data_IF_755605020225
#
_entry.id   IF_755605020225
#
_cell.length_a   1.000
_cell.length_b   1.000
_cell.length_c   1.000
_cell.angle_alpha   90.00
_cell.angle_beta   90.00
_cell.angle_gamma   90.00
#
_symmetry.space_group_name_H-M   'P 1'
#
loop_
_entity.id
_entity.type
_entity.pdbx_description
1 polymer ?
#
# COMPACT_ATOMS: atom_id res chain seq x y z
N UNK A 1 -11.15 14.77 19.21
CA UNK A 1 -10.19 15.75 18.65
C UNK A 1 -10.07 15.88 17.08
N UNK A 2 -8.89 17.00 16.85
CA UNK A 2 -8.09 17.54 15.53
C UNK A 2 -7.14 16.23 15.54
N UNK A 3 -7.47 15.80 14.25
CA UNK A 3 -6.35 14.53 13.25
C UNK A 3 -5.77 14.68 12.13
N UNK A 4 -4.74 14.84 12.03
CA UNK A 4 -3.85 15.06 11.18
C UNK A 4 -3.78 13.88 10.39
N UNK A 5 -4.09 13.60 9.26
CA UNK A 5 -3.49 12.48 8.01
C UNK A 5 -2.59 13.45 7.14
N UNK A 6 -1.16 12.59 6.94
CA UNK A 6 -0.21 12.82 5.68
C UNK A 6 -0.21 12.11 4.75
N UNK A 7 -0.89 12.22 3.88
CA UNK A 7 -1.00 10.86 2.78
C UNK A 7 -0.07 10.93 1.31
N UNK A 8 1.17 10.25 0.99
CA UNK A 8 2.52 10.64 0.52
C UNK A 8 2.93 9.51 -1.13
N UNK A 9 1.82 9.00 -1.09
CA UNK A 9 1.85 8.30 -2.19
C UNK A 9 0.28 7.30 -2.54
N UNK A 10 -0.52 6.50 -3.53
CA UNK A 10 -1.07 6.37 -3.51
C UNK A 10 -1.82 5.09 -2.89
N UNK A 11 -0.73 4.16 -2.21
CA UNK A 11 -1.24 3.24 -1.10
C UNK A 11 -1.60 3.77 -0.29
N UNK A 12 -0.95 5.11 0.33
CA UNK A 12 -1.47 5.61 1.45
C UNK A 12 -2.93 5.83 1.57
N UNK A 13 -3.21 6.41 0.60
CA UNK A 13 -4.58 6.83 0.34
C UNK A 13 -5.71 5.71 0.45
N UNK A 14 -5.65 4.76 -0.33
CA UNK A 14 -6.07 3.61 -0.11
C UNK A 14 -6.21 2.99 1.41
N UNK A 15 -5.02 2.72 2.16
CA UNK A 15 -4.83 2.42 3.63
C UNK A 15 -5.87 3.66 4.68
N UNK A 16 -5.57 4.79 4.22
CA UNK A 16 -6.07 5.64 5.38
C UNK A 16 -7.29 6.38 4.94
N UNK A 17 -8.20 5.67 3.74
CA UNK A 17 -9.61 6.29 3.41
C UNK A 17 -9.89 5.58 4.49
N UNK A 18 -10.49 4.38 4.86
CA UNK A 18 -11.07 3.54 5.73
C UNK A 18 -11.35 4.56 7.41
N UNK A 19 -10.02 4.38 7.33
CA UNK A 19 -9.35 5.06 8.90
C UNK A 19 -9.93 6.27 8.87
N UNK A 20 -9.54 7.25 7.76
CA UNK A 20 -10.32 8.26 7.90
C UNK A 20 -11.72 8.64 7.78
N UNK A 21 -12.39 8.05 7.06
CA UNK A 21 -13.83 7.57 7.50
C UNK A 21 -15.06 7.21 8.63
N UNK A 22 -13.86 5.97 9.26
CA UNK A 22 -14.30 5.86 11.03
C UNK A 22 -13.79 7.07 11.56
N UNK A 23 -12.84 7.06 11.65
CA UNK A 23 -12.24 8.53 12.47
C UNK A 23 -13.46 9.95 12.72
N UNK A 24 -14.01 9.76 11.37
CA UNK A 24 -14.69 10.77 11.02
C UNK A 24 -16.23 10.60 11.42
N UNK A 25 -16.76 9.30 11.25
CA UNK A 25 -17.83 8.35 11.84
C UNK A 25 -17.92 8.86 13.24
N UNK A 26 -16.69 8.53 14.19
CA UNK A 26 -16.88 8.98 15.50
C UNK A 26 -16.64 10.37 16.08
N UNK A 27 -16.81 11.25 15.39
CA UNK A 27 -16.72 12.71 15.50
C UNK A 27 -15.76 13.40 15.67
N UNK A 28 -14.36 12.68 15.30
CA UNK A 28 -13.36 13.65 15.28
C UNK A 28 -13.34 14.16 13.88
N UNK A 29 -12.50 16.25 14.43
CA UNK A 29 -12.04 16.78 12.88
C UNK A 29 -11.03 16.36 11.68
N UNK A 30 -11.51 15.35 11.39
CA UNK A 30 -10.07 15.07 10.53
C UNK A 30 -9.63 16.09 9.48
N UNK A 31 -8.55 16.42 9.13
CA UNK A 31 -7.90 17.26 8.31
C UNK A 31 -6.75 16.88 7.81
N UNK A 32 -6.68 16.42 6.32
CA UNK A 32 -5.92 15.86 5.29
C UNK A 32 -5.03 16.65 4.63
N UNK A 33 -3.58 16.41 4.84
CA UNK A 33 -2.32 16.40 3.72
C UNK A 33 -1.99 15.90 2.87
N UNK A 34 -1.85 15.60 1.67
CA UNK A 34 -1.40 15.15 0.13
C UNK A 34 -0.40 15.85 -0.61
N UNK A 35 0.66 14.48 -1.02
CA UNK A 35 1.83 14.69 -1.70
C UNK A 35 1.52 14.48 -3.03
N UNK A 36 1.55 15.85 -4.22
CA UNK A 36 1.29 15.40 -5.18
C UNK A 36 2.55 14.43 -6.46
N UNK A 37 2.24 13.21 -5.74
CA UNK A 37 3.16 12.34 -6.36
C UNK A 37 2.29 11.00 -6.74
N UNK A 38 2.59 10.40 -7.72
CA UNK A 38 1.94 9.23 -8.48
C UNK A 38 0.56 9.07 -8.74
N UNK A 39 -0.17 8.84 -8.16
CA UNK A 39 -1.70 9.16 -8.73
C UNK A 39 -2.64 9.56 -7.54
N UNK A 40 -1.54 10.18 -6.06
CA UNK A 40 -2.29 10.16 -5.11
C UNK A 40 -3.20 11.77 -5.01
N UNK A 41 -3.04 12.43 -5.70
CA UNK A 41 -3.79 13.53 -5.40
C UNK A 41 -5.91 13.21 -6.24
N UNK A 42 -5.45 12.80 -7.81
CA UNK A 42 -6.18 11.68 -7.93
C UNK A 42 -7.18 10.60 -7.14
N UNK A 43 -6.35 10.12 -6.30
CA UNK A 43 -7.43 8.96 -5.34
C UNK A 43 -8.16 9.62 -4.33
N UNK A 44 -7.37 10.82 -3.98
CA UNK A 44 -8.03 11.64 -3.33
C UNK A 44 -9.27 12.36 -3.66
N UNK A 45 -9.25 12.73 -5.00
CA UNK A 45 -10.46 12.75 -5.76
C UNK A 45 -11.22 11.53 -5.74
N UNK A 46 -10.81 10.94 -6.44
CA UNK A 46 -12.02 10.06 -6.98
C UNK A 46 -12.53 9.32 -5.64
N UNK A 47 -12.03 9.77 -4.20
CA UNK A 47 -12.85 8.95 -3.08
C UNK A 47 -12.96 9.91 -2.30
N UNK A 48 -13.75 11.48 -2.59
CA UNK A 48 -13.95 12.72 -1.72
C UNK A 48 -13.04 12.79 -0.42
N UNK A 49 -12.36 12.14 -0.56
CA UNK A 49 -11.10 13.18 0.11
C UNK A 49 -10.61 14.40 0.21
N UNK A 50 -11.30 15.15 1.19
CA UNK A 50 -10.84 16.62 0.89
C UNK A 50 -9.39 16.82 1.50
N UNK A 51 -8.27 17.45 0.96
CA UNK A 51 -7.17 17.92 1.25
C UNK A 51 -6.50 18.63 0.52
N UNK A 52 -5.58 19.32 1.72
CA UNK A 52 -4.16 20.35 1.29
C UNK A 52 -3.31 19.19 0.27
N UNK A 53 -3.02 20.14 -0.76
CA UNK A 53 -1.72 19.67 -1.48
C UNK A 53 -0.78 20.17 -0.76
N UNK A 54 0.23 19.78 -0.17
CA UNK A 54 1.43 20.01 0.20
C UNK A 54 2.90 19.16 -0.60
N UNK A 55 3.85 19.91 -1.23
CA UNK A 55 4.92 19.45 -1.82
C UNK A 55 4.54 18.14 -3.05
N UNK A 56 5.44 18.54 -3.61
CA UNK A 56 5.87 17.46 -5.00
C UNK A 56 7.37 16.44 -4.80
N UNK A 57 6.98 15.30 -5.74
CA UNK A 57 8.49 14.69 -5.51
C UNK A 57 9.38 15.40 -6.54
N UNK A 58 10.43 15.18 -6.34
CA UNK A 58 11.92 15.93 -6.52
C UNK A 58 13.30 15.30 -6.97
N UNK A 59 12.88 14.06 -7.13
CA UNK A 59 13.41 13.10 -7.94
C UNK A 59 14.45 12.30 -7.07
N UNK A 60 15.64 11.52 -7.62
CA UNK A 60 16.11 10.21 -7.40
C UNK A 60 16.85 10.54 -6.45
N UNK A 61 18.16 11.57 -6.24
CA UNK A 61 19.47 11.76 -5.66
C UNK A 61 19.01 11.80 -4.44
N UNK A 62 20.04 11.36 -3.31
CA UNK A 62 20.21 11.80 -2.12
C UNK A 62 19.63 12.87 -1.34
N UNK A 63 20.80 14.14 -2.40
CA UNK A 63 20.31 15.28 -1.56
C UNK A 63 19.56 16.47 -2.03
N UNK A 64 18.91 15.32 -3.01
CA UNK A 64 17.37 15.75 -3.80
C UNK A 64 16.02 15.53 -2.69
N UNK A 65 16.31 14.47 -1.75
CA UNK A 65 15.34 13.68 -1.42
C UNK A 65 15.77 14.30 0.18
N UNK A 66 16.78 14.60 0.90
CA UNK A 66 16.96 15.60 1.82
C UNK A 66 16.24 16.93 2.00
N UNK A 67 16.57 17.60 0.82
CA UNK A 67 16.26 18.58 0.70
C UNK A 67 14.85 18.97 0.50
N UNK A 68 14.06 18.27 -0.50
CA UNK A 68 12.77 17.45 -0.23
C UNK A 68 12.26 17.38 0.83
N UNK A 69 12.63 16.36 1.82
CA UNK A 69 12.15 16.25 3.38
C UNK A 69 11.88 17.36 3.74
N UNK A 70 13.28 18.16 4.13
CA UNK A 70 13.31 19.44 5.02
C UNK A 70 11.64 20.87 4.42
N UNK A 71 12.14 20.66 3.25
CA UNK A 71 11.36 22.17 2.63
C UNK A 71 9.96 21.41 2.38
N UNK A 72 9.58 20.18 2.29
CA UNK A 72 7.83 20.14 2.70
C UNK A 72 7.62 19.82 4.36
N UNK A 73 8.31 19.18 5.14
CA UNK A 73 8.50 19.60 6.43
C UNK A 73 8.33 20.63 7.39
N UNK A 74 8.93 21.68 6.52
CA UNK A 74 8.98 23.00 7.21
C UNK A 74 7.00 23.61 6.67
N UNK A 75 6.89 23.08 5.53
CA UNK A 75 6.11 23.96 4.94
C UNK A 75 4.52 23.22 5.13
N UNK A 76 4.57 21.83 5.79
CA UNK A 76 3.67 20.91 6.94
C UNK A 76 3.44 21.45 8.17
N UNK A 77 4.52 22.29 8.87
CA UNK A 77 5.12 22.69 10.12
C UNK A 77 3.61 24.31 9.98
N UNK A 78 4.11 24.37 9.06
CA UNK A 78 3.45 25.94 8.71
C UNK A 78 2.41 25.85 8.87
N UNK A 79 1.66 25.07 7.52
CA UNK A 79 0.14 24.67 7.43
C UNK A 79 -0.13 24.18 8.62
N UNK A 80 0.48 23.33 9.68
CA UNK A 80 -0.05 22.69 10.69
C UNK A 80 -0.37 23.74 12.15
N UNK A 81 0.36 24.38 12.58
CA UNK A 81 1.06 25.26 13.75
C UNK A 81 -0.51 26.00 13.83
N UNK A 82 -1.11 26.77 13.30
CA UNK A 82 -2.23 27.34 13.67
C UNK A 82 -3.77 26.03 13.81
N UNK A 83 -3.55 25.32 13.57
CA UNK A 83 -4.54 24.42 13.84
C UNK A 83 -4.71 23.55 15.00
N UNK A 84 -3.74 23.19 15.52
CA UNK A 84 -4.04 23.38 16.79
C UNK A 84 -4.65 21.43 16.80
N UNK A 85 -3.71 20.46 16.02
CA UNK A 85 -3.65 19.45 16.07
C UNK A 85 -3.69 18.59 17.28
N UNK A 86 -4.19 17.78 17.85
CA UNK A 86 -3.79 16.84 19.07
C UNK A 86 -3.51 15.48 18.37
N UNK A 87 -3.84 15.05 17.50
CA UNK A 87 -2.84 13.76 17.24
C UNK A 87 -2.20 13.89 15.36
N UNK A 88 -1.05 13.58 15.13
CA UNK A 88 -0.63 13.37 13.43
C UNK A 88 -0.98 11.86 13.10
N UNK A 89 -1.06 11.51 12.02
CA UNK A 89 -1.30 10.16 11.86
C UNK A 89 -0.08 9.60 10.15
N UNK A 90 0.38 9.23 10.27
CA UNK A 90 1.06 8.66 8.39
C UNK A 90 0.84 7.33 8.27
N UNK A 91 1.06 7.07 7.32
CA UNK A 91 1.20 5.67 6.47
C UNK A 91 2.58 5.66 5.78
N UNK A 92 4.37 5.43 6.85
CA UNK A 92 5.03 5.48 6.52
C UNK A 92 6.02 7.23 6.12
N UNK A 93 4.92 8.43 6.36
CA UNK A 93 5.67 9.33 6.20
C UNK A 93 6.21 10.10 7.09
N UNK A 94 8.33 9.89 6.51
CA UNK A 94 8.43 11.12 7.35
C UNK A 94 8.23 12.48 7.56
N UNK A 95 7.91 13.20 6.08
CA UNK A 95 7.36 14.29 6.55
C UNK A 95 6.61 14.88 7.71
N UNK A 96 5.60 13.99 7.83
CA UNK A 96 4.44 14.20 8.57
C UNK A 96 5.17 13.92 10.03
N UNK A 97 6.04 12.61 10.03
CA UNK A 97 6.48 12.62 11.42
C UNK A 97 7.79 13.57 12.26
N UNK A 98 8.40 13.97 11.36
CA UNK A 98 9.46 15.50 11.63
C UNK A 98 8.41 16.63 12.18
N UNK A 99 7.79 16.99 10.99
CA UNK A 99 6.62 18.41 11.18
C UNK A 99 6.00 18.18 12.73
N UNK A 100 5.27 17.47 13.07
CA UNK A 100 4.59 16.49 14.19
C UNK A 100 5.46 16.52 15.42
N UNK A 101 6.46 16.38 15.36
CA UNK A 101 8.03 16.09 16.56
C UNK A 101 8.33 17.87 16.44
N UNK A 102 8.39 18.42 15.81
CA UNK A 102 8.79 20.27 15.84
C UNK A 102 7.15 20.66 16.26
N UNK A 103 6.10 20.22 16.24
CA UNK A 103 5.02 21.19 17.03
C UNK A 103 4.56 20.59 18.04
N UNK A 104 5.77 19.45 18.78
CA UNK A 104 5.28 18.37 19.94
C UNK A 104 3.88 17.74 19.48
N UNK A 105 3.23 17.54 18.67
CA UNK A 105 2.15 17.02 18.37
C UNK A 105 2.57 15.09 18.34
N UNK A 106 1.48 14.27 18.73
CA UNK A 106 1.86 13.10 19.23
C UNK A 106 1.44 12.62 17.83
N UNK A 107 2.56 12.00 17.63
CA UNK A 107 2.52 11.03 15.72
C UNK A 107 2.48 9.63 16.09
N UNK A 108 1.55 8.56 15.39
CA UNK A 108 1.10 7.48 14.81
C UNK A 108 1.70 7.18 13.33
N UNK A 109 2.62 6.16 13.00
CA UNK A 109 3.32 5.53 12.23
C UNK A 109 2.76 4.33 11.93
N UNK A 110 2.39 4.13 10.57
CA UNK A 110 1.75 2.46 10.15
C UNK A 110 2.95 1.79 8.71
N UNK A 111 3.19 0.82 8.82
CA UNK A 111 4.18 0.48 7.90
C UNK A 111 3.85 -1.50 8.10
N UNK A 112 4.28 -1.77 6.51
CA UNK A 112 4.47 -2.88 6.16
C UNK A 112 5.07 -3.55 5.50
N UNK A 113 6.37 -3.17 5.40
CA UNK A 113 7.75 -3.77 4.82
C UNK A 113 9.04 -3.05 5.64
N UNK A 114 9.86 -3.58 6.59
CA UNK A 114 10.59 -3.61 7.35
C UNK A 114 11.75 -2.94 7.00
N UNK A 115 11.77 -3.02 5.33
CA UNK A 115 13.50 -2.87 5.14
C UNK A 115 14.13 -1.48 4.23
N UNK A 116 12.85 -0.63 4.64
CA UNK A 116 12.79 0.22 4.22
C UNK A 116 13.67 1.73 5.45
N UNK A 117 14.99 1.05 5.35
CA UNK A 117 16.19 1.30 6.28
C UNK A 117 16.24 3.04 6.95
N UNK A 118 16.37 4.17 5.93
CA UNK A 118 16.30 5.68 6.32
C UNK A 118 14.95 5.93 6.94
N UNK A 119 13.61 5.43 6.26
CA UNK A 119 12.31 5.85 6.58
C UNK A 119 12.36 5.56 7.90
N UNK A 120 12.23 4.24 8.20
CA UNK A 120 11.91 3.63 9.34
C UNK A 120 13.08 3.99 10.65
N UNK A 121 14.44 4.51 10.61
CA UNK A 121 15.37 4.99 11.05
C UNK A 121 14.96 6.73 11.58
N UNK A 122 14.13 7.34 10.58
CA UNK A 122 13.50 8.67 11.12
C UNK A 122 11.93 8.38 11.76
N UNK A 123 11.31 7.70 11.33
CA UNK A 123 9.57 7.49 11.74
C UNK A 123 9.17 6.60 12.99
N UNK A 124 10.44 5.55 13.26
CA UNK A 124 9.98 4.76 14.61
C UNK A 124 10.60 5.56 15.82
N UNK A 125 12.13 6.12 16.05
CA UNK A 125 12.69 7.14 16.40
C UNK A 125 11.34 8.11 16.73
N UNK A 126 10.86 8.75 15.71
CA UNK A 126 9.97 9.81 16.15
C UNK A 126 8.86 10.14 16.67
N UNK A 127 8.23 9.06 16.10
CA UNK A 127 6.43 8.71 16.84
C UNK A 127 6.35 7.70 17.84
N UNK A 128 5.67 7.90 18.57
CA UNK A 128 5.31 7.68 19.85
C UNK A 128 4.40 6.16 19.61
N UNK A 129 3.72 6.09 18.61
CA UNK A 129 3.12 4.54 18.55
C UNK A 129 3.59 4.12 16.71
N UNK A 130 3.60 3.07 16.62
CA UNK A 130 4.53 2.09 15.55
C UNK A 130 3.42 0.77 15.12
N UNK A 131 2.42 1.38 14.33
CA UNK A 131 1.68 0.33 14.08
C UNK A 131 2.05 -0.56 12.68
N UNK A 132 2.30 -1.96 12.65
CA UNK A 132 2.56 -3.19 11.92
C UNK A 132 1.98 -4.36 12.05
N UNK A 133 1.75 -5.05 10.49
CA UNK A 133 1.13 -6.22 11.03
C UNK A 133 2.28 -7.65 11.93
N UNK A 134 1.15 -8.06 12.36
CA UNK A 134 1.26 -9.37 13.53
C UNK A 134 2.40 -10.41 12.35
N UNK A 135 3.12 -10.06 11.06
CA UNK A 135 3.92 -11.03 10.67
C UNK A 135 5.13 -10.51 10.43
N UNK A 136 5.15 -8.89 10.98
CA UNK A 136 6.88 -8.40 11.27
C UNK A 136 7.53 -8.42 12.45
N UNK A 137 8.27 -9.53 12.76
CA UNK A 137 8.87 -9.65 14.30
C UNK A 137 9.24 -8.76 14.34
N UNK A 138 9.13 -8.10 16.10
CA UNK A 138 9.12 -6.97 16.70
C UNK A 138 11.07 -6.71 16.68
N UNK A 139 12.10 -7.92 16.79
CA UNK A 139 13.11 -7.90 16.96
C UNK A 139 13.45 -7.17 15.49
N UNK A 140 12.94 -7.45 13.91
CA UNK A 140 13.43 -6.47 13.17
C UNK A 140 13.05 -5.13 13.12
N UNK A 141 12.27 -4.73 13.95
CA UNK A 141 12.05 -3.11 14.19
C UNK A 141 13.12 -2.60 15.36
N UNK A 142 13.84 -3.45 16.23
CA UNK A 142 14.61 -2.40 17.49
C UNK A 142 15.57 -1.88 16.99
N UNK A 143 16.33 -2.16 16.14
CA UNK A 143 17.50 -1.02 15.42
C UNK A 143 17.01 -0.05 14.99
N UNK A 144 15.93 0.12 14.90
CA UNK A 144 14.87 1.53 14.32
C UNK A 144 14.46 2.25 15.52
N UNK A 145 14.14 2.32 16.74
CA UNK A 145 14.12 2.59 17.80
C UNK A 145 12.97 2.35 18.38
N UNK A 146 12.16 1.31 17.62
CA UNK A 146 10.52 0.99 17.64
C UNK A 146 10.19 0.16 19.06
N UNK A 147 11.44 -0.19 19.82
CA UNK A 147 11.07 -0.51 20.64
C UNK A 147 9.87 0.08 22.20
N UNK A 148 8.95 -0.66 22.55
CA UNK A 148 7.85 -0.30 23.44
C UNK A 148 6.95 0.63 23.11
N UNK A 149 6.71 0.67 21.74
CA UNK A 149 6.47 1.37 20.90
C UNK A 149 5.18 0.85 19.60
N UNK A 150 5.24 -0.36 19.38
CA UNK A 150 4.71 -1.74 18.46
C UNK A 150 3.30 -1.76 18.38
N UNK A 151 2.34 -1.82 18.07
CA UNK A 151 1.46 -2.28 18.32
C UNK A 151 1.40 -3.20 16.86
N UNK A 152 0.08 -4.08 16.99
CA UNK A 152 0.02 -5.10 15.69
C UNK A 152 -1.22 -5.54 15.55
N UNK A 153 -1.48 -5.30 14.21
CA UNK A 153 -2.77 -5.49 13.43
C UNK A 153 -2.87 -7.53 12.78
N UNK A 154 -3.49 -8.32 12.94
CA UNK A 154 -3.53 -9.24 12.01
C UNK A 154 -3.47 -9.16 10.66
N UNK A 155 -3.14 -9.88 9.77
CA UNK A 155 -2.88 -10.15 8.47
C UNK A 155 -2.40 -9.07 7.87
N UNK A 156 -3.04 -9.05 6.46
CA UNK A 156 -2.69 -7.75 5.57
C UNK A 156 -3.87 -6.17 5.75
N UNK A 157 -2.82 -5.29 5.79
CA UNK A 157 -3.38 -3.88 5.39
C UNK A 157 -4.37 -3.55 4.28
N UNK A 158 -4.36 -4.95 3.38
CA UNK A 158 -5.39 -5.24 1.87
C UNK A 158 -6.49 -5.17 2.49
N UNK A 159 -6.49 -6.25 3.43
CA UNK A 159 -7.55 -7.07 4.15
C UNK A 159 -8.76 -6.18 4.63
N UNK A 160 -7.99 -4.82 5.34
CA UNK A 160 -9.03 -3.68 5.83
C UNK A 160 -9.29 -2.60 5.07
N UNK A 161 -8.78 -2.63 4.24
CA UNK A 161 -9.28 -1.30 2.94
C UNK A 161 -9.79 -1.99 1.97
N UNK A 162 -9.55 -3.27 1.55
CA UNK A 162 -10.80 -3.87 0.77
C UNK A 162 -12.20 -4.08 1.54
N UNK A 163 -12.27 -4.51 2.98
CA UNK A 163 -13.44 -4.82 3.58
C UNK A 163 -14.66 -4.23 2.91
N UNK A 164 -14.89 -3.41 2.25
CA UNK A 164 -16.31 -2.84 1.94
C UNK A 164 -15.80 -2.96 0.40
N UNK A 165 -14.94 -3.60 -0.32
CA UNK A 165 -14.79 -3.12 -1.82
C UNK A 165 -15.56 -4.17 -2.36
N UNK A 166 -16.21 -4.27 -3.16
CA UNK A 166 -16.97 -4.93 -4.23
C UNK A 166 -16.99 -4.71 -5.52
N UNK A 167 -16.05 -5.77 -6.64
CA UNK A 167 -15.82 -5.66 -7.77
C UNK A 167 -16.70 -5.16 -9.11
N UNK A 168 -16.28 -4.14 -9.66
CA UNK A 168 -16.93 -3.39 -10.62
C UNK A 168 -16.58 -4.30 -11.84
N UNK A 169 -18.19 -5.22 -12.50
CA UNK A 169 -17.80 -5.58 -13.65
C UNK A 169 -17.28 -4.89 -14.99
N UNK A 170 -17.71 -3.82 -15.07
CA UNK A 170 -17.36 -2.39 -15.87
C UNK A 170 -15.62 -2.49 -16.64
N UNK A 171 -15.07 -2.98 -15.40
CA UNK A 171 -13.71 -3.43 -15.96
C UNK A 171 -13.29 -4.38 -16.89
N UNK A 172 -14.10 -5.24 -17.06
CA UNK A 172 -13.98 -6.43 -18.18
C UNK A 172 -14.73 -6.12 -19.32
N UNK A 173 -15.79 -5.07 -19.80
CA UNK A 173 -15.83 -4.16 -20.79
C UNK A 173 -14.96 -3.49 -21.50
N UNK A 174 -14.46 -2.42 -20.61
CA UNK A 174 -13.42 -1.81 -20.45
C UNK A 174 -12.38 -1.76 -21.35
N UNK A 175 -11.71 -3.59 -21.24
CA UNK A 175 -10.58 -3.89 -21.53
C UNK A 175 -11.07 -5.01 -22.33
N UNK A 176 -12.11 -5.32 -22.82
CA UNK A 176 -13.09 -6.16 -23.93
C UNK A 176 -12.49 -7.54 -23.29
N UNK A 177 -12.52 -7.97 -22.17
CA UNK A 177 -12.42 -9.23 -21.85
C UNK A 177 -13.33 -9.94 -21.64
N UNK A 178 -12.80 -11.07 -22.18
CA UNK A 178 -13.84 -12.27 -22.59
C UNK A 178 -13.92 -13.62 -20.59
N UNK A 179 -15.06 -13.12 -20.17
CA UNK A 179 -15.48 -13.70 -19.14
C UNK A 179 -15.27 -15.57 -19.14
N UNK A 180 -15.55 -16.14 -20.12
CA UNK A 180 -15.45 -17.44 -20.28
C UNK A 180 -13.91 -17.87 -20.56
N UNK A 181 -13.24 -16.86 -20.93
CA UNK A 181 -11.48 -17.09 -21.02
C UNK A 181 -11.02 -16.91 -19.93
N UNK A 182 -9.70 -17.44 -19.47
CA UNK A 182 -8.95 -17.63 -18.45
C UNK A 182 -8.09 -16.04 -18.41
N UNK A 183 -8.06 -14.85 -17.51
CA UNK A 183 -7.86 -13.15 -17.38
C UNK A 183 -6.28 -13.71 -16.40
N UNK A 184 -5.41 -13.37 -17.03
CA UNK A 184 -3.69 -13.18 -16.47
C UNK A 184 -3.91 -11.35 -16.64
N UNK A 185 -3.17 -11.16 -15.13
CA UNK A 185 -3.32 -9.54 -14.97
C UNK A 185 -1.57 -9.62 -14.55
N UNK A 186 -0.61 -9.13 -14.88
CA UNK A 186 0.67 -8.53 -15.18
C UNK A 186 0.97 -7.47 -14.68
N UNK A 187 1.89 -7.22 -13.80
CA UNK A 187 2.48 -5.73 -13.19
C UNK A 187 3.77 -6.00 -13.06
N UNK A 188 4.78 -5.34 -14.37
CA UNK A 188 6.18 -4.61 -14.58
C UNK A 188 7.06 -4.65 -13.75
N UNK A 189 8.20 -5.32 -13.52
CA UNK A 189 9.00 -4.47 -12.92
C UNK A 189 9.09 -3.27 -12.23
N UNK A 190 9.46 -2.88 -11.47
CA UNK A 190 10.06 -1.50 -10.87
C UNK A 190 11.28 -1.19 -12.16
N UNK A 191 11.50 0.17 -12.37
CA UNK A 191 12.98 0.19 -13.03
C UNK A 191 13.57 -0.43 -14.25
N UNK A 192 13.22 -1.74 -14.56
CA UNK A 192 13.61 -2.47 -15.56
C UNK A 192 13.31 -1.67 -16.96
N UNK A 193 14.11 -1.59 -18.16
CA UNK A 193 13.20 -2.05 -19.56
C UNK A 193 13.26 -3.70 -19.93
N UNK A 194 12.33 -3.99 -19.97
CA UNK A 194 11.68 -4.98 -20.54
C UNK A 194 12.83 -6.10 -21.23
N UNK A 195 13.34 -5.69 -22.01
CA UNK A 195 14.32 -6.02 -23.05
C UNK A 195 15.81 -5.72 -22.97
N UNK A 196 15.94 -4.72 -22.23
CA UNK A 196 17.82 -4.23 -22.23
C UNK A 196 18.49 -4.06 -20.56
N UNK A 197 18.32 -5.09 -19.71
CA UNK A 197 18.77 -5.23 -18.89
C UNK A 197 18.42 -6.45 -17.76
N UNK A 198 19.22 -7.46 -17.68
CA UNK A 198 18.95 -8.51 -17.20
C UNK A 198 18.72 -8.71 -15.59
N UNK A 199 17.55 -8.27 -15.18
CA UNK A 199 17.40 -8.21 -13.77
C UNK A 199 16.10 -9.11 -13.13
N UNK A 200 15.61 -9.54 -14.56
CA UNK A 200 14.13 -10.83 -13.67
C UNK A 200 13.77 -11.23 -15.32
N UNK A 201 14.57 -12.12 -16.07
CA UNK A 201 14.30 -12.99 -16.98
C UNK A 201 13.08 -13.93 -16.79
N UNK A 202 13.12 -14.10 -15.65
CA UNK A 202 11.60 -14.88 -15.50
C UNK A 202 10.57 -13.90 -16.11
N UNK A 203 10.18 -12.58 -15.57
CA UNK A 203 9.59 -12.00 -16.24
C UNK A 203 9.25 -11.88 -17.37
N UNK A 204 9.97 -11.65 -18.49
CA UNK A 204 10.30 -11.90 -19.88
C UNK A 204 9.51 -13.11 -19.98
N UNK A 205 10.11 -14.10 -19.72
CA UNK A 205 9.79 -15.35 -20.05
C UNK A 205 8.29 -15.99 -19.90
N UNK A 206 7.62 -14.87 -18.79
CA UNK A 206 6.38 -14.82 -18.52
C UNK A 206 5.68 -14.02 -19.45
N UNK A 207 6.31 -13.51 -19.91
CA UNK A 207 5.24 -12.20 -20.67
C UNK A 207 5.23 -13.43 -22.47
N UNK A 208 6.26 -13.83 -22.75
CA UNK A 208 6.50 -14.99 -24.09
C UNK A 208 5.22 -15.79 -23.40
N UNK A 209 5.18 -16.99 -22.21
CA UNK A 209 4.37 -17.95 -22.67
C UNK A 209 2.63 -17.32 -22.51
N UNK A 210 2.57 -16.06 -21.96
CA UNK A 210 1.06 -15.67 -21.69
C UNK A 210 0.97 -14.82 -23.18
N UNK A 211 1.95 -14.90 -23.96
CA UNK A 211 1.47 -14.01 -25.34
C UNK A 211 0.46 -14.57 -25.95
N UNK A 212 -0.44 -14.03 -27.20
CA UNK A 212 -1.75 -14.20 -27.36
C UNK A 212 -2.94 -14.96 -26.80
N UNK A 213 -2.37 -15.24 -25.19
CA UNK A 213 -3.31 -15.21 -24.08
C UNK A 213 -4.10 -13.85 -23.27
N UNK A 214 -5.37 -14.51 -22.73
CA UNK A 214 -5.81 -13.03 -22.61
C UNK A 214 -5.17 -11.98 -21.16
N UNK A 215 -3.99 -11.65 -21.56
CA UNK A 215 -3.38 -11.54 -20.90
C UNK A 215 -3.18 -9.79 -21.04
N UNK A 216 -3.39 -9.14 -19.22
CA UNK A 216 -3.69 -7.27 -19.24
C UNK A 216 -2.37 -7.32 -18.54
N UNK A 217 -1.43 -6.21 -19.06
CA UNK A 217 -0.25 -5.89 -18.75
C UNK A 217 -0.34 -4.76 -18.27
N UNK A 218 -0.41 -4.37 -17.04
CA UNK A 218 -0.11 -2.89 -16.06
C UNK A 218 1.06 -2.33 -16.11
N UNK A 219 2.32 -1.73 -17.33
CA UNK A 219 3.42 -1.05 -17.08
C UNK A 219 3.16 0.64 -15.77
N UNK A 220 4.34 0.26 -15.24
CA UNK A 220 5.12 1.41 -14.40
C UNK A 220 5.18 2.51 -14.92
N UNK A 221 6.21 2.25 -16.26
CA UNK A 221 6.54 3.85 -16.92
C UNK A 221 6.32 4.08 -18.27
N UNK A 222 6.14 4.87 -18.99
CA UNK A 222 5.63 5.37 -20.91
C UNK A 222 6.97 4.25 -21.32
N UNK A 223 7.97 3.90 -20.90
CA UNK A 223 8.87 3.44 -21.90
C UNK A 223 8.14 1.41 -21.27
N UNK A 224 7.75 0.97 -20.65
CA UNK A 224 7.54 -0.35 -20.89
C UNK A 224 6.42 -0.68 -21.44
N UNK A 225 5.38 0.63 -21.48
CA UNK A 225 4.15 0.42 -21.79
C UNK A 225 4.67 0.33 -23.66
N UNK A 226 5.40 1.50 -23.98
CA UNK A 226 5.84 1.75 -25.49
C UNK A 226 6.54 0.57 -26.07
N UNK A 227 7.04 -0.82 -25.12
CA UNK A 227 7.83 -1.34 -25.87
C UNK A 227 6.82 -2.63 -25.76
N UNK A 228 5.92 -2.67 -24.52
CA UNK A 228 4.63 -3.81 -24.66
C UNK A 228 3.45 -3.57 -25.91
N UNK A 229 3.52 -2.29 -26.28
CA UNK A 229 2.58 -2.00 -27.47
C UNK A 229 3.72 -2.45 -28.61
N UNK A 230 4.99 -2.40 -28.60
CA UNK A 230 5.50 -2.73 -29.79
C UNK A 230 5.66 -4.29 -29.92
N UNK A 231 5.44 -5.26 -28.94
CA UNK A 231 5.72 -6.36 -28.69
C UNK A 231 4.73 -7.08 -29.02
N UNK A 232 3.12 -6.66 -29.12
CA UNK A 232 2.01 -6.80 -29.21
C UNK A 232 1.86 -8.06 -28.51
N UNK A 233 0.37 -9.07 -28.85
CA UNK A 233 -0.19 -10.19 -27.49
C UNK A 233 -0.95 -10.28 -26.32
N UNK A 234 -0.95 -8.64 -26.50
CA UNK A 234 -0.81 -8.30 -24.93
C UNK A 234 -2.33 -7.21 -24.72
N UNK A 235 -2.88 -6.87 -23.85
CA UNK A 235 -3.54 -6.08 -23.47
C UNK A 235 -3.12 -4.76 -22.43
N UNK A 236 -2.90 -3.71 -23.10
CA UNK A 236 -2.23 -2.55 -22.36
C UNK A 236 -3.01 -1.47 -22.15
N UNK A 237 -3.59 -1.49 -20.92
CA UNK A 237 -5.19 -0.17 -20.75
C UNK A 237 -4.17 1.10 -21.16
N UNK A 238 -4.90 1.91 -21.80
CA UNK A 238 -4.68 3.01 -22.82
C UNK A 238 -4.53 4.47 -21.40
N UNK A 239 -5.35 4.12 -20.08
CA UNK A 239 -5.67 4.87 -19.44
C UNK A 239 -5.56 4.40 -17.74
N UNK A 240 -5.65 5.08 -16.80
CA UNK A 240 -5.66 4.33 -15.53
C UNK A 240 -7.05 3.36 -15.46
N UNK A 241 -7.05 2.40 -14.96
CA UNK A 241 -8.04 1.16 -14.51
C UNK A 241 -8.41 1.28 -13.09
N UNK A 242 -9.38 0.65 -12.99
CA UNK A 242 -9.83 -0.07 -11.91
C UNK A 242 -9.20 -1.29 -11.42
N UNK A 243 -7.89 -1.27 -11.31
CA UNK A 243 -6.89 -2.34 -11.20
C UNK A 243 -7.22 -3.18 -9.96
N UNK A 244 -8.10 -2.96 -8.84
CA UNK A 244 -8.82 -3.81 -7.48
C UNK A 244 -9.54 -4.78 -8.47
N UNK A 245 -10.73 -4.37 -9.12
CA UNK A 245 -11.70 -4.75 -10.05
C UNK A 245 -11.49 -5.79 -10.89
N UNK A 246 -10.38 -5.73 -11.61
CA UNK A 246 -9.70 -6.51 -12.52
C UNK A 246 -8.58 -7.58 -11.68
N UNK A 247 -8.17 -7.31 -10.44
CA UNK A 247 -7.28 -8.52 -10.09
C UNK A 247 -8.84 -9.07 -9.39
N UNK A 248 -9.89 -8.98 -8.82
CA UNK A 248 -10.61 -9.65 -8.47
C UNK A 248 -11.49 -10.86 -9.46
N UNK A 249 -11.63 -10.18 -10.56
CA UNK A 249 -11.68 -11.16 -11.94
C UNK A 249 -10.77 -11.70 -12.17
N UNK A 250 -9.42 -11.81 -12.56
CA UNK A 250 -8.45 -12.25 -12.46
C UNK A 250 -8.09 -13.86 -12.06
N UNK A 251 -8.00 -14.90 -13.13
CA UNK A 251 -7.32 -16.05 -12.69
C UNK A 251 -6.29 -16.65 -12.58
N UNK A 252 -5.08 -15.49 -12.58
CA UNK A 252 -3.76 -15.71 -12.23
C UNK A 252 -3.31 -13.80 -11.84
N UNK A 253 -2.69 -14.15 -11.39
CA UNK A 253 -1.59 -12.52 -11.03
C UNK A 253 -0.19 -12.45 -11.18
N UNK A 254 0.80 -12.27 -11.85
CA UNK A 254 2.08 -12.23 -11.61
C UNK A 254 2.63 -10.50 -11.34
N UNK A 255 3.10 -10.46 -10.61
CA UNK A 255 3.63 -9.37 -10.18
C UNK A 255 4.94 -9.14 -9.27
N UNK A 256 5.92 -8.21 -9.15
CA UNK A 256 7.14 -8.04 -8.90
C UNK A 256 7.24 -6.88 -7.51
N UNK A 257 5.87 -6.63 -7.51
CA UNK A 257 5.75 -5.53 -6.47
C UNK A 257 4.74 -6.11 -5.31
N UNK A 258 4.82 -5.59 -3.61
CA UNK A 258 4.19 -6.12 -2.39
C UNK A 258 2.88 -5.67 -2.57
N UNK A 259 2.38 -4.36 -2.88
CA UNK A 259 0.74 -4.14 -2.95
C UNK A 259 -0.05 -4.60 -3.50
N UNK A 260 0.07 -5.00 -5.24
CA UNK A 260 -0.59 -5.86 -5.67
C UNK A 260 -0.72 -7.29 -5.42
N UNK A 261 0.50 -7.56 -5.19
CA UNK A 261 0.77 -9.23 -4.74
C UNK A 261 -0.23 -9.59 -3.80
N UNK A 262 -0.18 -8.47 -2.80
CA UNK A 262 -0.98 -8.79 -1.16
C UNK A 262 -2.83 -8.39 -1.50
N UNK A 263 -3.00 -7.39 -2.44
CA UNK A 263 -4.16 -7.16 -3.27
C UNK A 263 -5.13 -8.29 -3.78
N UNK A 264 -4.21 -9.13 -4.79
CA UNK A 264 -4.40 -10.27 -5.12
C UNK A 264 -4.53 -11.87 -3.97
N UNK A 265 -4.01 -11.83 -3.02
CA UNK A 265 -3.86 -12.44 -1.90
C UNK A 265 -5.55 -12.09 -0.82
N UNK A 266 -5.48 -11.19 -0.62
CA UNK A 266 -6.73 -10.89 0.33
C UNK A 266 -8.40 -10.44 -0.89
N UNK A 267 -8.10 -10.24 -2.29
CA UNK A 267 -8.92 -10.92 -2.91
C UNK A 267 -8.89 -12.32 -3.49
N UNK A 268 -8.59 -13.32 -2.59
CA UNK A 268 -8.60 -14.62 -3.00
C UNK A 268 -8.12 -15.07 -4.49
N UNK A 269 -7.42 -14.27 -5.21
CA UNK A 269 -7.18 -14.51 -6.59
C UNK A 269 -5.12 -15.14 -6.36
N UNK A 270 -5.29 -16.33 -6.97
CA UNK A 270 -3.52 -17.01 -7.27
C UNK A 270 -3.07 -15.78 -8.09
N UNK A 271 -1.41 -16.12 -7.19
CA UNK A 271 -0.65 -14.58 -7.18
C UNK A 271 0.63 -15.80 -7.33
N UNK A 272 1.65 -15.08 -8.15
CA UNK A 272 2.98 -15.53 -8.26
C UNK A 272 3.35 -13.95 -8.23
N UNK A 273 5.30 -14.18 -7.34
CA UNK A 273 5.87 -12.95 -7.50
C UNK A 273 6.91 -13.21 -7.74
N UNK A 274 7.55 -12.30 -8.81
CA UNK A 274 8.95 -12.61 -9.06
C UNK A 274 9.91 -11.15 -8.83
N UNK A 275 9.35 -11.03 -7.85
CA UNK A 275 10.02 -10.10 -6.56
C UNK A 275 11.42 -10.36 -6.52
N UNK A 276 12.81 -10.10 -7.18
CA UNK A 276 13.92 -10.71 -6.42
C UNK A 276 14.83 -9.61 -5.37
N UNK A 277 14.42 -8.95 -5.24
CA UNK A 277 14.62 -8.45 -4.18
C UNK A 277 14.69 -8.85 -2.27
N UNK A 278 14.72 -8.41 -1.09
CA UNK A 278 15.01 -8.58 -0.17
C UNK A 278 13.47 -9.00 0.42
N UNK A 279 12.52 -10.06 0.50
CA UNK A 279 10.96 -10.07 0.61
C UNK A 279 11.15 -9.57 2.44
N UNK A 280 9.67 -9.00 2.74
CA UNK A 280 9.78 -8.41 3.87
C UNK A 280 8.47 -9.62 4.73
N UNK A 281 8.71 -9.64 5.74
CA UNK A 281 7.55 -10.54 6.58
C UNK A 281 6.54 -11.16 6.44
N UNK A 282 5.69 -9.69 5.52
CA UNK A 282 4.53 -10.23 5.51
C UNK A 282 4.69 -11.17 4.26
N UNK A 283 5.47 -11.06 3.33
CA UNK A 283 5.26 -11.94 2.15
C UNK A 283 6.18 -13.20 2.23
N UNK A 284 7.20 -13.52 3.04
CA UNK A 284 7.23 -14.44 3.94
C UNK A 284 6.51 -15.36 4.32
N UNK A 285 5.58 -14.37 5.31
CA UNK A 285 4.44 -15.54 5.49
C UNK A 285 3.76 -15.96 4.61
N UNK A 286 3.33 -14.93 3.81
CA UNK A 286 2.29 -15.50 2.50
C UNK A 286 3.19 -16.41 2.13
N UNK A 287 4.15 -16.73 1.59
CA UNK A 287 4.50 -17.85 0.98
C UNK A 287 5.09 -18.81 1.72
N UNK A 288 5.22 -19.10 3.05
CA UNK A 288 4.95 -20.19 3.89
C UNK A 288 3.39 -20.41 4.04
N UNK A 289 2.61 -19.65 3.78
CA UNK A 289 1.17 -20.11 4.23
C UNK A 289 1.01 -20.60 2.58
N UNK A 290 1.37 -20.76 1.13
CA UNK A 290 1.34 -21.01 0.23
C UNK A 290 0.04 -20.40 -0.46
N UNK A 291 0.07 -18.84 -0.31
CA UNK A 291 -0.94 -17.85 -0.43
C UNK A 291 -0.51 -16.68 -1.49
N UNK A 292 1.03 -16.71 -1.05
CA UNK A 292 1.14 -15.99 -2.60
C UNK A 292 2.54 -17.23 -2.77
N UNK A 293 2.72 -17.04 -4.36
CA UNK A 293 3.53 -18.26 -4.68
C UNK A 293 5.31 -17.34 -5.03
N UNK A 294 6.03 -18.16 -5.12
CA UNK A 294 7.47 -17.85 -5.93
C UNK A 294 7.75 -18.32 -6.80
N UNK A 295 7.67 -17.61 -7.92
CA UNK A 295 7.65 -18.20 -9.30
C UNK A 295 9.24 -17.92 -9.37
N UNK A 296 9.97 -19.42 -9.82
CA UNK A 296 11.28 -19.45 -10.27
C UNK A 296 11.66 -19.75 -11.53
N UNK A 297 10.79 -20.67 -12.05
CA UNK A 297 10.31 -21.67 -13.57
C UNK A 297 9.56 -21.06 -13.93
N UNK A 298 8.98 -20.50 -15.24
CA UNK A 298 8.24 -20.07 -16.09
C UNK A 298 7.20 -21.49 -16.23
N UNK A 299 7.70 -22.25 -16.38
CA UNK A 299 6.92 -23.53 -16.40
C UNK A 299 6.13 -24.64 -15.32
N UNK A 300 6.09 -23.61 -14.09
CA UNK A 300 5.07 -23.28 -12.99
C UNK A 300 3.94 -22.67 -13.30
N UNK A 301 3.93 -22.11 -14.14
CA UNK A 301 2.70 -20.91 -14.48
C UNK A 301 1.53 -21.40 -15.48
N UNK A 302 0.85 -22.09 -15.16
CA UNK A 302 -0.54 -22.70 -15.51
C UNK A 302 -1.34 -21.18 -15.59
N UNK A 303 -2.24 -21.11 -16.57
CA UNK A 303 -3.63 -20.32 -16.71
C UNK A 303 -4.49 -21.08 -16.69
N UNK A 304 -5.35 -21.43 -15.91
CA UNK A 304 -6.67 -21.80 -15.96
C UNK A 304 -7.79 -21.10 -15.19
N UNK A 305 -8.61 -21.05 -15.74
CA UNK A 305 -9.99 -20.54 -15.50
C UNK A 305 -10.44 -21.03 -14.27
N UNK A 306 -10.75 -20.56 -13.18
CA UNK A 306 -11.16 -20.23 -12.17
C UNK A 306 -12.37 -20.91 -11.95
N UNK A 307 -13.03 -21.84 -11.71
CA UNK A 307 -14.40 -22.03 -10.88
C UNK A 307 -15.12 -20.58 -10.47
N UNK A 308 -15.85 -20.21 -11.32
CA UNK A 308 -16.56 -18.89 -10.51
C UNK A 308 -17.51 -19.33 -9.06
N UNK A 309 -17.98 -20.67 -9.26
CA UNK A 309 -18.47 -20.84 -8.10
C UNK A 309 -17.78 -21.70 -6.71
N UNK A 310 -15.95 -21.59 -6.91
CA UNK A 310 -15.22 -21.56 -6.25
C UNK A 310 -15.41 -21.29 -4.51
N UNK A 311 -15.34 -21.16 -3.74
CA UNK A 311 -15.27 -20.39 -2.79
C UNK A 311 -14.30 -19.27 -3.08
N UNK A 312 -14.14 -17.72 -3.33
CA UNK A 312 -13.22 -17.13 -2.81
C UNK A 312 -12.79 -16.82 -1.52
N UNK A 313 -11.62 -16.99 -1.49
CA UNK A 313 -11.13 -16.86 -0.34
C UNK A 313 -10.42 -15.49 0.44
N UNK A 314 -11.16 -14.79 -0.03
CA UNK A 314 -11.69 -13.03 0.50
C UNK A 314 -11.56 -13.10 1.68
N UNK A 315 -10.71 -12.43 2.45
CA UNK A 315 -10.66 -12.10 3.88
C UNK A 315 -10.92 -10.81 4.03
N UNK A 316 -11.30 -10.45 5.04
CA UNK A 316 -12.19 -8.97 5.54
C UNK A 316 -12.08 -8.78 6.30
N UNK A 317 -11.16 -7.58 6.88
CA UNK A 317 -10.96 -7.17 8.55
C UNK A 317 -11.75 -5.71 8.68
N UNK A 318 -12.29 -5.19 9.69
CA UNK A 318 -12.80 -4.31 10.57
C UNK A 318 -11.83 -3.27 10.42
N UNK A 319 -11.87 -2.24 9.27
CA UNK A 319 -10.52 -1.07 9.57
C UNK A 319 -10.73 -0.27 10.77
N UNK A 320 -11.90 -0.24 11.70
CA UNK A 320 -11.59 0.13 13.33
C UNK A 320 -10.54 -0.02 14.21
N UNK A 321 -10.05 -1.27 13.88
CA UNK A 321 -9.01 -1.66 14.45
C UNK A 321 -7.80 -1.30 14.18
N UNK A 322 -7.76 -0.44 12.91
CA UNK A 322 -6.22 0.38 12.63
C UNK A 322 -6.66 1.64 12.78
N UNK A 323 -7.88 2.19 13.43
CA UNK A 323 -8.12 3.41 13.30
C UNK A 323 -7.85 3.39 15.02
N UNK A 324 -8.39 2.82 16.21
CA UNK A 324 -7.95 2.09 17.12
C UNK A 324 -6.59 2.26 17.82
N UNK A 325 -5.57 1.58 17.13
CA UNK A 325 -4.15 1.14 17.26
C UNK A 325 -4.01 2.60 16.93
N UNK A 326 -4.04 3.33 15.69
CA UNK A 326 -3.18 4.52 15.65
C UNK A 326 -3.62 5.66 16.64
N UNK A 327 -4.80 5.45 16.95
CA UNK A 327 -5.36 6.71 17.93
C UNK A 327 -5.03 6.53 19.56
N UNK A 328 -3.92 5.14 19.88
CA UNK A 328 -3.79 5.39 21.09
C UNK A 328 -2.85 6.49 21.23
N UNK A 329 -1.80 7.14 21.40
CA UNK A 329 -0.79 8.14 21.63
C UNK A 329 -2.04 9.20 22.06
N UNK A 330 -2.82 9.79 21.83
CA UNK A 330 -3.35 10.41 22.29
C UNK A 330 -4.52 10.36 23.06
N UNK A 331 -4.67 8.76 23.52
CA UNK A 331 -5.23 8.57 24.36
C UNK A 331 -4.92 7.98 25.96
N UNK A 332 -3.02 7.88 25.49
CA UNK A 332 -2.34 8.00 26.89
C UNK A 332 -2.54 9.05 26.97
N UNK A 333 -2.24 10.14 26.45
CA UNK A 333 -2.30 11.78 27.12
C UNK A 333 -3.28 12.17 28.02
N UNK A 334 -4.47 11.60 27.46
CA UNK A 334 -5.52 12.31 28.08
C UNK A 334 -6.17 11.29 29.66
N UNK A 335 -5.58 10.31 29.64
CA UNK A 335 -5.34 9.08 30.83
C UNK A 335 -4.64 9.51 31.77
N UNK A 336 -3.59 10.58 31.45
CA UNK A 336 -3.13 10.65 33.10
C UNK A 336 -3.90 11.43 34.21
N UNK A 337 -5.25 11.29 33.65
CA UNK A 337 -6.42 12.39 34.92
C UNK A 337 -7.49 11.48 35.38
N UNK A 338 -6.98 10.28 35.29
CA UNK A 338 -8.57 9.41 35.44
C UNK A 338 -8.58 7.62 35.10
N UNK A 339 -7.53 6.81 36.20
CA UNK A 339 -8.56 5.38 36.22
C UNK A 339 -8.48 4.56 34.70
N UNK A 340 -7.45 3.29 34.65
CA UNK A 340 -7.52 2.69 33.92
C UNK A 340 -9.13 1.23 33.72
N UNK A 341 -9.67 0.80 33.13
CA UNK A 341 -10.48 -0.25 33.46
C UNK A 341 -9.69 -1.18 32.59
N UNK A 342 -9.72 -2.22 33.94
CA UNK A 342 -9.54 -3.72 33.83
C UNK A 342 -9.69 -4.07 32.78
N UNK A 343 -9.00 -5.14 31.71
CA UNK A 343 -9.40 -6.32 31.00
C UNK A 343 -9.81 -7.18 31.73
N UNK A 344 -10.68 -7.47 31.97
CA UNK A 344 -11.08 -9.01 32.41
C UNK A 344 -11.21 -10.14 31.89
N UNK A 345 -10.61 -11.18 31.92
CA UNK A 345 -10.17 -12.52 31.35
C UNK A 345 -11.32 -13.10 30.75
#
# INVERSE_FOLDING_TARGET
>A
MRIWVDLTNSPHVLVMRPVIANLRARGHEVQVTARDFAQTLGLCERFGIEHTAIGRHRGGGIGAKARGLAARSLALVRWARPRGFDLALGHGSNDVTVAATLLAIPCSTMFDYEWATVQHNVNCRLAQTVVVPDAIPAERLRRYGAQGKLHFYPGLKEEYYLSDFEPDPSVLGELELDRTRAIAVLRTPPAVSLYHRFENDIFVHVLDRLRGEQAVVLPRTPAQRAELLRAGGFIVPGRAIDAQSLLAYADLVVSAGGTMNREAVALGTPVFTVFEGRPGAVDERLIAEGRLQRLRRPAQLELVKRDPLAPIGRVRRDPALLSDLLTQPAWASSSGAGAHPAVRE
#
